data_IF_307026512862
#
_entry.id   IF_307026512862
#
_cell.length_a   1.000
_cell.length_b   1.000
_cell.length_c   1.000
_cell.angle_alpha   90.00
_cell.angle_beta   90.00
_cell.angle_gamma   90.00
#
_symmetry.space_group_name_H-M   'P 1'
#
loop_
_entity.id
_entity.type
_entity.pdbx_description
1 polymer ?
#
# COMPACT_ATOMS: atom_id res chain seq x y z
N UNK A 1 -1.22 4.50 17.99
CA UNK A 1 -0.81 5.14 16.52
C UNK A 1 -0.26 3.46 15.63
N UNK A 2 -1.13 2.92 14.58
CA UNK A 2 -0.54 2.27 14.30
C UNK A 2 -0.26 2.77 12.77
N UNK A 3 1.23 1.96 12.65
CA UNK A 3 2.19 2.28 11.67
C UNK A 3 1.11 1.60 10.39
N UNK A 4 1.21 2.65 8.85
CA UNK A 4 0.36 1.92 7.56
C UNK A 4 0.70 0.93 6.93
N UNK A 5 2.16 0.57 7.61
CA UNK A 5 3.03 -0.87 7.13
C UNK A 5 4.19 -1.29 8.39
N UNK A 6 4.50 -2.31 8.04
CA UNK A 6 5.79 -2.24 8.79
C UNK A 6 6.93 -1.70 7.75
N UNK A 7 8.17 -1.27 8.57
CA UNK A 7 8.85 -0.91 8.29
C UNK A 7 9.59 -1.95 7.65
N UNK A 8 10.95 -1.53 6.23
CA UNK A 8 11.74 -2.56 5.99
C UNK A 8 13.36 -1.52 6.09
N UNK A 9 13.03 -0.55 5.34
CA UNK A 9 13.94 0.44 5.40
C UNK A 9 14.07 1.70 4.38
N UNK A 10 15.03 2.74 4.21
CA UNK A 10 15.01 4.39 4.05
C UNK A 10 15.87 3.91 2.54
N UNK A 11 15.49 4.54 1.55
CA UNK A 11 16.45 4.75 0.66
C UNK A 11 17.34 5.50 1.30
N UNK A 12 18.79 5.68 0.61
CA UNK A 12 19.87 5.85 1.06
C UNK A 12 19.80 7.58 1.55
N UNK A 13 19.09 7.88 0.20
CA UNK A 13 19.23 9.69 0.35
C UNK A 13 18.19 9.83 1.41
N UNK A 14 17.43 9.42 1.57
CA UNK A 14 16.43 10.07 2.86
C UNK A 14 17.11 9.15 4.19
N UNK A 15 18.13 8.62 4.56
CA UNK A 15 18.72 8.04 5.80
C UNK A 15 19.85 8.99 5.71
N UNK A 16 20.44 9.42 4.68
CA UNK A 16 21.87 10.49 4.53
C UNK A 16 21.76 11.56 4.99
N UNK A 17 20.12 12.34 4.91
CA UNK A 17 19.58 13.39 4.67
C UNK A 17 20.16 14.19 3.46
N UNK A 18 20.18 13.72 2.74
CA UNK A 18 21.14 14.16 1.12
C UNK A 18 19.92 15.04 0.25
N UNK A 19 18.72 14.81 0.24
CA UNK A 19 17.97 15.18 -0.33
C UNK A 19 16.70 15.41 0.36
N UNK A 20 16.31 16.13 0.37
CA UNK A 20 14.65 16.73 1.47
C UNK A 20 13.41 17.08 0.93
N UNK A 21 13.69 17.29 -0.54
CA UNK A 21 12.51 17.32 -1.15
C UNK A 21 11.35 16.04 -1.53
N UNK A 22 12.26 14.82 -0.96
CA UNK A 22 11.09 13.61 -1.24
C UNK A 22 12.10 12.57 -0.47
N UNK A 23 11.35 12.49 0.62
CA UNK A 23 11.55 11.36 1.57
C UNK A 23 11.06 10.00 0.82
N UNK A 24 11.73 9.14 1.19
CA UNK A 24 11.58 7.56 0.10
C UNK A 24 11.44 6.66 1.60
N UNK A 25 10.71 5.80 1.19
CA UNK A 25 10.64 4.45 2.71
C UNK A 25 10.28 3.29 1.77
N UNK A 26 10.78 2.11 2.30
CA UNK A 26 10.39 0.68 1.73
C UNK A 26 9.64 0.46 3.21
N UNK A 27 8.17 0.21 2.77
CA UNK A 27 7.46 -0.56 3.81
C UNK A 27 6.40 -1.65 3.04
N UNK A 28 6.25 -2.41 4.40
CA UNK A 28 5.71 -4.05 3.82
C UNK A 28 3.99 -3.47 4.31
N UNK A 29 3.24 -4.06 3.21
CA UNK A 29 1.52 -3.69 3.61
C UNK A 29 0.88 -4.52 3.41
N UNK A 30 -0.20 -5.12 4.49
CA UNK A 30 -1.32 -5.85 3.90
C UNK A 30 -2.17 -5.43 3.58
N UNK A 31 -2.39 -5.72 1.86
CA UNK A 31 -3.74 -5.39 1.10
C UNK A 31 -4.57 -5.94 1.51
N UNK A 32 -5.09 -6.88 2.12
CA UNK A 32 -6.24 -7.54 2.72
C UNK A 32 -7.27 -6.50 3.29
N UNK A 33 -6.40 -5.80 4.46
CA UNK A 33 -6.96 -4.62 5.08
C UNK A 33 -7.52 -3.83 3.92
N UNK A 34 -8.22 -2.59 4.89
CA UNK A 34 -8.13 -1.65 4.02
C UNK A 34 -6.99 -0.61 3.61
N UNK A 35 -7.22 0.02 2.95
CA UNK A 35 -5.69 0.79 2.22
C UNK A 35 -5.73 1.92 2.97
N UNK A 36 -4.47 2.69 3.68
CA UNK A 36 -4.58 3.42 4.18
C UNK A 36 -4.16 4.70 3.54
N UNK A 37 -5.69 5.88 3.60
CA UNK A 37 -6.07 7.18 2.79
C UNK A 37 -5.27 7.91 3.33
N UNK A 38 -4.74 8.09 4.84
CA UNK A 38 -4.42 9.46 5.17
C UNK A 38 -3.57 8.58 6.58
N UNK A 39 -2.56 9.80 6.89
CA UNK A 39 -1.85 9.25 8.18
C UNK A 39 -1.92 10.43 8.43
N UNK A 40 -1.96 10.37 9.92
CA UNK A 40 -2.52 11.29 11.02
C UNK A 40 -1.24 10.98 12.37
N UNK A 41 -0.44 11.69 12.16
CA UNK A 41 0.72 11.94 13.37
C UNK A 41 0.87 13.36 14.33
N UNK A 42 1.32 13.59 15.49
CA UNK A 42 1.58 14.96 16.35
C UNK A 42 3.13 14.99 16.00
N UNK A 43 3.20 16.29 15.48
CA UNK A 43 4.96 16.53 15.19
C UNK A 43 5.75 17.31 16.59
N UNK A 44 6.87 17.88 16.77
CA UNK A 44 7.64 17.67 17.86
C UNK A 44 6.95 18.81 19.11
N UNK A 45 6.04 19.59 18.20
CA UNK A 45 5.47 20.24 19.36
C UNK A 45 4.13 20.19 19.47
N UNK A 46 3.61 18.95 19.00
CA UNK A 46 2.48 18.46 19.55
C UNK A 46 1.55 18.41 18.77
N UNK A 47 1.14 19.41 17.53
CA UNK A 47 0.50 19.83 16.83
C UNK A 47 0.20 18.39 15.84
N UNK A 48 -1.05 18.58 15.51
CA UNK A 48 -1.68 16.93 14.58
C UNK A 48 -1.30 17.27 12.77
N UNK A 49 -0.48 16.81 12.63
CA UNK A 49 -0.16 16.84 11.40
C UNK A 49 -0.75 15.34 10.53
N UNK A 50 -1.44 15.73 9.06
CA UNK A 50 -2.00 14.76 8.21
C UNK A 50 -0.88 14.92 7.16
N UNK A 51 -1.35 13.76 6.51
CA UNK A 51 0.02 13.36 5.18
C UNK A 51 -1.68 12.48 4.41
N UNK A 52 -1.81 12.63 3.26
CA UNK A 52 -2.80 11.77 2.19
C UNK A 52 -1.90 11.16 1.43
N UNK A 53 -2.33 9.95 1.22
CA UNK A 53 -1.65 8.78 0.81
C UNK A 53 -2.06 8.51 -0.23
N UNK A 54 -1.68 8.67 -1.87
CA UNK A 54 -1.69 8.36 -3.10
C UNK A 54 -0.92 7.09 -3.36
N UNK A 55 -1.91 6.09 -4.14
CA UNK A 55 -1.34 5.07 -4.82
C UNK A 55 -1.21 5.31 -6.07
N UNK A 56 -0.19 5.40 -6.68
CA UNK A 56 -0.13 5.40 -8.28
C UNK A 56 -0.42 3.55 -8.99
N UNK A 57 -0.28 3.01 -7.91
CA UNK A 57 -0.56 1.62 -9.09
C UNK A 57 -0.92 0.67 -7.51
N UNK A 58 -1.88 -0.31 -7.55
CA UNK A 58 -2.52 -0.96 -7.12
C UNK A 58 -2.61 -2.48 -7.73
N UNK A 59 -2.46 -3.57 -7.61
CA UNK A 59 -2.56 -4.81 -8.17
C UNK A 59 -3.72 -5.35 -8.68
N UNK A 60 -4.28 -5.80 -9.01
CA UNK A 60 -6.05 -5.95 -9.85
C UNK A 60 -6.07 -6.98 -8.55
N UNK A 61 -7.61 -6.92 -7.69
CA UNK A 61 -7.91 -8.09 -6.72
C UNK A 61 -9.04 -8.66 -7.39
N UNK A 62 -8.90 -10.10 -7.77
CA UNK A 62 -9.69 -10.96 -8.14
C UNK A 62 -11.05 -11.15 -7.76
N UNK A 63 -12.00 -11.08 -8.04
CA UNK A 63 -13.34 -10.74 -8.14
C UNK A 63 -13.77 -12.07 -7.70
N UNK A 64 -12.93 -13.34 -8.15
CA UNK A 64 -13.45 -14.60 -7.86
C UNK A 64 -12.99 -15.87 -7.02
N UNK A 65 -11.85 -15.00 -6.67
CA UNK A 65 -11.07 -16.03 -5.37
C UNK A 65 -10.50 -14.66 -4.47
N UNK A 66 -10.93 -13.33 -4.76
CA UNK A 66 -10.01 -12.79 -3.47
C UNK A 66 -8.68 -12.15 -3.61
N UNK A 67 -7.59 -13.20 -4.80
CA UNK A 67 -6.43 -12.80 -4.67
C UNK A 67 -5.57 -11.84 -5.17
N UNK A 68 -4.80 -11.20 -4.82
CA UNK A 68 -3.90 -10.18 -5.68
C UNK A 68 -3.22 -10.62 -7.19
N UNK A 69 -2.99 -9.78 -7.83
CA UNK A 69 -2.35 -9.54 -9.09
C UNK A 69 -2.80 -10.46 -10.52
N UNK A 70 -4.11 -10.82 -10.35
CA UNK A 70 -4.45 -11.08 -11.29
C UNK A 70 -6.61 -10.44 -11.49
N UNK A 71 -6.75 -10.88 -12.69
CA UNK A 71 -7.94 -10.39 -12.83
C UNK A 71 -9.23 -11.49 -13.34
N UNK A 72 -10.34 -11.66 -12.60
CA UNK A 72 -10.90 -12.55 -12.78
C UNK A 72 -11.17 -13.74 -13.83
N UNK A 73 -10.61 -13.32 -15.25
CA UNK A 73 -10.93 -13.65 -16.22
C UNK A 73 -9.40 -14.83 -16.28
N UNK A 74 -8.86 -14.32 -15.39
CA UNK A 74 -7.26 -15.32 -15.79
C UNK A 74 -7.13 -15.98 -14.45
N UNK A 75 -8.66 -16.13 -13.73
CA UNK A 75 -8.35 -16.92 -12.63
C UNK A 75 -8.28 -18.72 -12.63
N UNK A 76 -7.90 -19.12 -12.14
CA UNK A 76 -7.13 -20.17 -12.29
C UNK A 76 -7.64 -21.41 -10.73
N UNK A 77 -8.56 -20.95 -10.25
CA UNK A 77 -9.09 -21.03 -8.56
C UNK A 77 -10.35 -22.29 -9.24
N UNK A 78 -10.35 -23.27 -8.52
CA UNK A 78 -11.30 -24.85 -9.12
C UNK A 78 -12.72 -23.95 -9.50
N UNK A 79 -13.18 -22.99 -9.02
CA UNK A 79 -14.64 -22.64 -8.53
C UNK A 79 -15.06 -22.00 -9.76
N UNK A 80 -14.08 -21.30 -10.87
CA UNK A 80 -14.08 -20.82 -12.02
C UNK A 80 -14.63 -21.87 -12.88
N UNK A 81 -16.11 -21.60 -13.13
CA UNK A 81 -17.04 -22.01 -14.12
C UNK A 81 -16.92 -20.56 -14.66
N UNK A 82 -16.02 -20.31 -16.05
CA UNK A 82 -16.23 -19.30 -16.74
C UNK A 82 -17.20 -19.80 -17.96
N UNK A 83 -18.36 -19.24 -17.61
CA UNK A 83 -19.81 -19.32 -18.83
C UNK A 83 -19.13 -18.80 -20.38
N UNK A 84 -18.68 -20.15 -20.90
CA UNK A 84 -18.44 -18.90 -22.46
C UNK A 84 -19.43 -19.21 -23.16
N UNK A 85 -19.51 -17.93 -23.93
CA UNK A 85 -20.89 -17.62 -24.49
C UNK A 85 -21.04 -18.27 -26.12
#
# INVERSE_FOLDING_TARGET
MRAAGNFVKLHPNTERCTRLDVARVLAEVNLHNPLVERIVFKDKNGDQCEIEVNYTWLPSRCAVCKGWGHKGSDCKADNVKILQR
#
